data_IF_475138900281
#
_entry.id   IF_475138900281
#
_cell.length_a   1.000
_cell.length_b   1.000
_cell.length_c   1.000
_cell.angle_alpha   90.00
_cell.angle_beta   90.00
_cell.angle_gamma   90.00
#
_symmetry.space_group_name_H-M   'P 1'
#
loop_
_entity.id
_entity.type
_entity.pdbx_description
1 polymer ?
#
# COMPACT_ATOMS: atom_id res chain seq x y z
N UNK A 1 12.29 -36.30 -6.48
CA UNK A 1 11.74 -34.94 -6.20
C UNK A 1 12.52 -34.30 -6.01
N UNK A 2 13.21 -33.03 -6.84
CA UNK A 2 13.27 -31.92 -6.29
C UNK A 2 12.59 -30.80 -5.38
N UNK A 3 13.21 -30.84 -3.98
CA UNK A 3 12.49 -29.98 -3.19
C UNK A 3 12.88 -28.44 -3.56
N UNK A 4 11.91 -27.60 -4.44
CA UNK A 4 11.87 -26.34 -5.05
C UNK A 4 12.56 -25.83 -3.26
N UNK A 5 13.44 -24.66 -3.08
CA UNK A 5 13.81 -23.96 -2.47
C UNK A 5 12.56 -23.10 -2.24
N UNK A 6 11.73 -22.89 -1.49
CA UNK A 6 10.87 -22.12 -1.46
C UNK A 6 11.41 -20.77 -1.19
N UNK A 7 11.21 -19.81 -1.58
CA UNK A 7 12.23 -18.29 -1.33
C UNK A 7 12.08 -18.23 -0.12
N UNK A 8 12.40 -17.56 0.65
CA UNK A 8 12.50 -17.02 2.31
C UNK A 8 11.54 -15.85 1.83
N UNK A 9 10.47 -16.10 3.40
CA UNK A 9 9.21 -15.24 3.27
C UNK A 9 9.62 -13.97 3.40
N UNK A 10 8.96 -12.61 3.38
CA UNK A 10 9.63 -11.59 3.80
C UNK A 10 8.45 -11.11 5.00
N UNK A 11 8.81 -11.24 6.68
CA UNK A 11 7.80 -11.02 7.83
C UNK A 11 8.41 -9.30 8.39
N UNK A 12 7.60 -9.24 9.39
CA UNK A 12 7.61 -7.76 9.79
C UNK A 12 8.94 -7.70 10.70
N UNK A 13 9.67 -9.30 11.29
CA UNK A 13 10.75 -9.13 11.40
C UNK A 13 11.94 -8.77 10.40
N UNK A 14 11.57 -9.38 9.47
CA UNK A 14 12.53 -9.31 7.98
C UNK A 14 12.76 -7.52 7.85
N UNK A 15 11.85 -6.86 7.97
CA UNK A 15 11.60 -5.04 7.81
C UNK A 15 12.16 -4.68 8.59
N UNK A 16 12.45 -5.22 10.02
CA UNK A 16 13.45 -4.33 11.05
C UNK A 16 14.80 -4.72 11.03
N UNK A 17 15.18 -6.21 10.40
CA UNK A 17 16.50 -6.45 10.40
C UNK A 17 17.07 -5.33 9.06
N UNK A 18 16.45 -5.28 7.87
CA UNK A 18 16.76 -4.75 6.97
C UNK A 18 16.83 -3.05 7.22
N UNK A 19 15.92 -2.15 8.34
CA UNK A 19 16.38 -1.31 8.75
C UNK A 19 17.58 -1.02 9.69
N UNK A 20 17.61 -2.10 10.54
CA UNK A 20 19.19 -2.36 11.42
C UNK A 20 20.20 -2.40 10.21
N UNK A 21 20.67 -3.09 9.10
CA UNK A 21 21.84 -3.35 7.97
C UNK A 21 21.57 -1.60 6.97
N UNK A 22 20.54 -1.37 7.29
CA UNK A 22 20.24 0.00 6.25
C UNK A 22 19.85 -0.47 4.53
N UNK A 23 19.43 -1.61 4.40
CA UNK A 23 18.79 -1.74 3.12
C UNK A 23 17.77 -1.36 2.83
N UNK A 24 17.02 -1.08 1.81
CA UNK A 24 16.07 0.19 1.38
C UNK A 24 14.74 -1.42 1.87
N UNK A 25 13.46 -1.18 1.81
CA UNK A 25 12.75 -1.86 1.83
C UNK A 25 12.04 -1.22 0.65
N UNK A 26 11.64 -1.92 0.00
CA UNK A 26 10.94 -1.84 -1.13
C UNK A 26 9.25 -2.39 -1.30
N UNK A 27 8.08 -1.39 -1.26
CA UNK A 27 7.17 -1.54 -1.43
C UNK A 27 5.95 -1.22 -2.89
N UNK A 28 4.89 -1.98 -3.23
CA UNK A 28 3.91 -1.14 -4.20
C UNK A 28 2.74 -2.09 -3.83
N UNK A 29 1.54 -1.02 -4.47
CA UNK A 29 0.38 -1.44 -4.11
C UNK A 29 0.08 -2.94 -5.02
N UNK A 30 -0.82 -3.60 -5.10
CA UNK A 30 -1.72 -4.67 -5.89
C UNK A 30 -3.09 -4.96 -5.55
N UNK A 31 -3.89 -5.37 -6.52
CA UNK A 31 -4.90 -5.86 -6.48
C UNK A 31 -5.72 -6.61 -6.95
N UNK A 32 -4.94 -7.33 -7.40
CA UNK A 32 -5.49 -8.86 -8.17
C UNK A 32 -4.46 -9.64 -8.12
N UNK A 33 -4.73 -10.73 -8.80
CA UNK A 33 -4.00 -11.69 -8.90
C UNK A 33 -2.55 -11.94 -9.78
N UNK A 34 -2.78 -11.61 -10.73
CA UNK A 34 -1.96 -11.24 -12.32
C UNK A 34 -0.86 -10.24 -11.87
N UNK A 35 -1.50 -9.16 -11.46
CA UNK A 35 -0.09 -8.37 -11.10
C UNK A 35 0.45 -8.85 -9.83
N UNK A 36 -0.40 -9.17 -8.90
CA UNK A 36 0.49 -9.53 -7.56
C UNK A 36 1.57 -10.64 -7.70
N UNK A 37 1.45 -11.88 -8.61
CA UNK A 37 2.10 -12.83 -9.18
C UNK A 37 3.58 -12.50 -9.42
N UNK A 38 3.46 -11.16 -10.96
CA UNK A 38 4.53 -10.34 -11.71
C UNK A 38 4.88 -9.79 -10.38
N UNK A 39 4.69 -8.92 -9.43
CA UNK A 39 5.15 -7.88 -8.37
C UNK A 39 6.04 -8.60 -7.38
N UNK A 40 5.31 -10.13 -6.78
CA UNK A 40 6.28 -11.08 -6.22
C UNK A 40 7.86 -11.47 -6.57
N UNK A 41 7.14 -12.01 -8.16
CA UNK A 41 8.21 -12.81 -8.70
C UNK A 41 9.61 -11.87 -9.23
N UNK A 42 9.56 -10.17 -9.41
CA UNK A 42 10.49 -8.98 -9.02
C UNK A 42 10.88 -8.82 -7.76
N UNK A 43 10.67 -9.68 -6.84
CA UNK A 43 11.13 -9.63 -5.76
C UNK A 43 10.78 -8.15 -4.67
N UNK A 44 9.93 -7.84 -5.07
CA UNK A 44 9.36 -6.71 -3.89
C UNK A 44 9.30 -7.47 -2.64
N UNK A 45 9.58 -6.75 -1.42
CA UNK A 45 9.37 -6.76 -0.12
C UNK A 45 8.08 -6.83 0.71
N UNK A 46 7.41 -5.88 0.07
CA UNK A 46 6.14 -5.39 0.77
C UNK A 46 5.01 -5.23 -0.70
N UNK A 47 3.77 -5.91 -0.15
CA UNK A 47 2.68 -5.64 -1.44
C UNK A 47 1.91 -5.06 -0.24
N UNK A 48 0.95 -3.69 -1.15
CA UNK A 48 0.06 -3.62 -0.06
C UNK A 48 -1.24 -3.38 -0.85
N UNK A 49 -2.22 -4.04 -0.01
CA UNK A 49 -2.94 -3.90 -0.67
C UNK A 49 -4.27 -2.90 -0.52
N UNK A 50 -3.79 -1.48 -1.18
CA UNK A 50 -3.77 -0.19 -0.75
C UNK A 50 -5.76 -0.16 -1.03
N UNK A 51 -6.59 1.08 0.37
CA UNK A 51 -7.25 1.30 -0.43
C UNK A 51 -7.33 2.37 -1.50
N UNK A 52 -6.40 2.86 -2.13
CA UNK A 52 -6.53 3.50 -3.43
C UNK A 52 -7.31 2.09 -4.48
N UNK A 53 -7.34 1.51 -4.13
CA UNK A 53 -8.17 0.10 -5.16
C UNK A 53 -9.48 1.31 -5.17
N UNK A 54 -10.22 1.91 -4.23
CA UNK A 54 -11.20 2.82 -4.82
C UNK A 54 -10.82 3.49 -6.06
N UNK A 55 -9.65 4.28 -5.73
CA UNK A 55 -9.34 4.98 -7.34
C UNK A 55 -8.90 4.52 -8.45
N UNK A 56 -8.04 3.39 -8.43
CA UNK A 56 -7.46 2.91 -9.53
C UNK A 56 -8.16 2.06 -10.19
N UNK A 57 -9.08 1.26 -9.25
CA UNK A 57 -9.64 -0.22 -10.02
C UNK A 57 -11.16 -0.08 -9.61
N UNK A 58 -11.68 1.11 -8.61
CA UNK A 58 -13.28 1.10 -8.96
C UNK A 58 -13.49 2.82 -9.59
N UNK A 59 -12.61 3.79 -9.62
CA UNK A 59 -12.65 4.79 -10.48
C UNK A 59 -13.51 5.71 -9.70
N UNK A 60 -13.51 6.12 -8.79
CA UNK A 60 -13.91 6.52 -7.18
C UNK A 60 -12.89 7.66 -7.18
N UNK A 61 -13.61 9.11 -7.31
CA UNK A 61 -12.61 10.11 -6.92
C UNK A 61 -11.68 10.23 -5.44
N UNK A 62 -12.57 9.31 -4.46
CA UNK A 62 -11.01 9.34 -2.75
C UNK A 62 -11.25 7.80 -3.23
N UNK A 63 -10.69 7.83 -1.49
CA UNK A 63 -10.27 6.21 -0.75
C UNK A 63 -11.48 5.82 0.10
N UNK A 64 -12.74 7.04 0.00
CA UNK A 64 -13.54 7.04 1.03
C UNK A 64 -14.14 5.92 0.83
N UNK A 65 -14.76 5.78 -0.32
CA UNK A 65 -16.55 4.44 -0.70
C UNK A 65 -15.49 3.39 -0.89
N UNK A 66 -14.48 2.67 -0.80
CA UNK A 66 -14.42 0.95 -0.57
C UNK A 66 -14.51 0.90 0.69
N UNK A 67 -15.17 -0.33 0.73
CA UNK A 67 -15.98 -0.61 1.74
C UNK A 67 -14.91 -2.04 2.28
N UNK A 68 -15.24 -2.78 3.39
CA UNK A 68 -14.36 -3.44 4.21
C UNK A 68 -14.35 -5.15 2.94
N UNK A 69 -15.59 -5.30 2.86
CA UNK A 69 -15.48 -6.70 1.40
C UNK A 69 -14.90 -6.75 0.31
N UNK A 70 -14.92 -5.09 -0.46
CA UNK A 70 -14.06 -4.72 -1.46
C UNK A 70 -12.25 -5.44 -1.09
N UNK A 71 -11.93 -4.41 0.04
CA UNK A 71 -10.79 -4.50 0.57
C UNK A 71 -10.36 -6.16 0.68
N UNK A 72 -11.11 -7.16 1.64
CA UNK A 72 -11.40 -8.26 1.45
C UNK A 72 -10.98 -9.12 0.30
N UNK A 73 -11.56 -8.93 -0.42
CA UNK A 73 -11.79 -9.59 -1.87
C UNK A 73 -10.28 -9.36 -2.60
N UNK A 74 -10.01 -8.06 -2.73
CA UNK A 74 -8.87 -7.92 -2.98
C UNK A 74 -7.94 -8.46 -2.29
N UNK A 75 -8.05 -8.29 -1.25
CA UNK A 75 -6.53 -9.04 -0.17
C UNK A 75 -6.52 -10.38 -0.81
N UNK A 76 -7.72 -11.23 -0.40
CA UNK A 76 -7.84 -12.66 -0.78
C UNK A 76 -7.01 -12.90 -2.67
N UNK A 77 -7.55 -11.79 -3.76
CA UNK A 77 -6.75 -11.79 -4.86
C UNK A 77 -5.37 -12.20 -5.16
N UNK A 78 -4.98 -10.97 -4.00
CA UNK A 78 -3.15 -10.86 -4.07
C UNK A 78 -3.07 -11.72 -3.36
N UNK A 79 -3.49 -12.01 -2.06
CA UNK A 79 -2.53 -13.47 -1.24
C UNK A 79 -2.41 -14.71 -1.73
N UNK A 80 -3.51 -15.09 -3.20
CA UNK A 80 -3.53 -16.17 -4.35
C UNK A 80 -2.20 -15.80 -5.51
N UNK A 81 -1.96 -14.94 -5.48
CA UNK A 81 -0.60 -14.45 -6.13
C UNK A 81 0.52 -14.56 -5.52
N UNK A 82 1.19 -14.39 -4.14
CA UNK A 82 1.96 -13.98 -3.58
C UNK A 82 2.62 -15.06 -2.83
N UNK A 83 4.02 -15.51 -2.87
CA UNK A 83 4.99 -16.91 -2.30
C UNK A 83 5.71 -15.90 -1.15
N UNK A 84 6.18 -14.64 -1.57
CA UNK A 84 7.47 -14.36 -1.05
C UNK A 84 7.13 -13.16 -0.29
N UNK A 85 6.39 -11.99 -1.02
CA UNK A 85 6.29 -10.74 -0.31
C UNK A 85 5.31 -10.55 0.73
N UNK A 86 5.54 -9.82 2.04
CA UNK A 86 4.54 -9.38 2.78
C UNK A 86 3.32 -8.65 2.75
N UNK A 87 1.96 -9.60 2.80
CA UNK A 87 1.27 -8.71 2.45
C UNK A 87 0.51 -7.80 3.36
N UNK A 88 0.51 -6.40 3.10
CA UNK A 88 -0.53 -5.36 4.34
C UNK A 88 -1.71 -5.18 3.61
N UNK A 89 -2.94 -5.00 4.42
CA UNK A 89 -3.96 -4.82 4.25
C UNK A 89 -4.96 -3.47 4.57
N UNK A 90 -4.73 -2.37 3.42
CA UNK A 90 -5.28 -0.96 4.37
C UNK A 90 -7.09 -1.67 5.12
N UNK A 91 -7.40 -1.02 6.48
CA UNK A 91 -8.42 -0.89 6.85
C UNK A 91 -9.00 0.45 6.45
N UNK A 92 -10.25 0.12 5.33
CA UNK A 92 -10.79 1.46 5.13
C UNK A 92 -11.47 2.62 6.02
N UNK A 93 -11.87 3.51 5.22
CA UNK A 93 -12.24 4.67 6.19
C UNK A 93 -13.87 3.91 6.58
N UNK A 94 -14.00 4.62 7.79
CA UNK A 94 -15.22 4.14 8.75
C UNK A 94 -15.33 2.78 9.37
N UNK A 95 -13.93 1.69 9.82
CA UNK A 95 -13.93 0.62 10.09
C UNK A 95 -13.19 0.69 11.35
N UNK A 96 -12.23 1.51 11.73
CA UNK A 96 -11.76 2.05 12.93
C UNK A 96 -11.42 3.09 13.55
N UNK A 97 -11.90 4.02 13.10
CA UNK A 97 -12.20 5.66 14.06
C UNK A 97 -13.06 5.32 14.34
N UNK A 98 -14.12 4.63 14.69
CA UNK A 98 -15.24 5.07 15.99
C UNK A 98 -15.14 4.37 17.10
N UNK A 99 -14.45 3.09 17.26
CA UNK A 99 -14.21 2.15 18.79
C UNK A 99 -13.51 1.24 18.22
N UNK A 100 -12.67 0.91 19.20
CA UNK A 100 -11.42 -0.12 19.48
C UNK A 100 -11.74 -1.81 19.31
N UNK A 101 -13.32 -1.64 19.41
CA UNK A 101 -13.80 -3.16 19.00
C UNK A 101 -14.09 -3.25 17.69
N UNK A 102 -15.23 -2.49 16.76
CA UNK A 102 -15.21 -2.32 15.38
C UNK A 102 -13.78 -2.40 15.04
N UNK A 103 -12.82 -1.92 15.29
CA UNK A 103 -11.79 -2.16 14.59
C UNK A 103 -10.69 -3.36 14.55
N UNK A 104 -10.83 -4.16 15.48
CA UNK A 104 -10.67 -5.46 15.98
C UNK A 104 -11.37 -6.12 15.28
N UNK A 105 -13.11 -6.24 15.59
CA UNK A 105 -13.97 -7.21 14.60
C UNK A 105 -13.20 -6.81 13.14
N UNK A 106 -13.43 -6.18 12.30
CA UNK A 106 -12.41 -5.57 10.69
C UNK A 106 -11.20 -5.93 10.89
N UNK A 107 -10.41 -5.86 11.38
CA UNK A 107 -8.86 -6.37 11.22
C UNK A 107 -8.93 -8.20 11.28
N UNK A 108 -9.92 -8.36 12.44
CA UNK A 108 -9.81 -10.32 12.68
C UNK A 108 -10.95 -10.43 11.12
N UNK A 109 -11.38 -10.17 10.68
CA UNK A 109 -12.50 -9.78 8.98
C UNK A 109 -10.88 -10.15 7.99
N UNK A 110 -10.56 -8.86 7.97
CA UNK A 110 -9.27 -9.01 6.45
C UNK A 110 -8.17 -10.28 7.27
N UNK A 111 -7.70 -10.80 8.38
CA UNK A 111 -7.04 -11.11 8.45
C UNK A 111 -7.31 -13.22 8.12
N UNK A 112 -8.69 -13.52 8.38
CA UNK A 112 -9.27 -14.56 8.74
C UNK A 112 -9.98 -14.89 6.95
N UNK A 113 -10.31 -14.07 6.54
CA UNK A 113 -11.05 -13.95 5.27
C UNK A 113 -10.22 -14.01 4.38
N UNK A 114 -9.07 -13.27 4.40
CA UNK A 114 -8.28 -12.92 2.95
C UNK A 114 -6.99 -13.50 3.11
N UNK A 115 -6.18 -13.74 4.13
CA UNK A 115 -5.11 -14.28 4.82
C UNK A 115 -4.00 -13.54 4.36
N UNK A 116 -4.59 -12.42 4.66
CA UNK A 116 -3.30 -10.94 4.94
C UNK A 116 -2.44 -10.99 5.65
N UNK A 117 -1.27 -10.55 6.17
CA UNK A 117 -0.35 -10.74 7.31
C UNK A 117 -0.36 -9.79 8.40
N UNK A 118 -1.11 -8.69 7.95
CA UNK A 118 -0.86 -7.20 8.59
C UNK A 118 -1.64 -6.08 8.08
N UNK A 119 -2.50 -5.14 8.68
CA UNK A 119 -3.35 -4.52 8.27
C UNK A 119 -2.43 -3.03 8.36
N UNK A 120 -2.68 -1.98 7.89
CA UNK A 120 -2.38 -0.79 8.09
C UNK A 120 -3.60 0.30 8.10
N UNK A 121 -3.62 1.47 9.47
CA UNK A 121 -4.36 2.12 9.71
C UNK A 121 -4.12 3.93 9.30
N UNK A 122 -4.68 4.69 9.44
CA UNK A 122 -4.50 6.41 9.03
C UNK A 122 -4.59 7.04 10.35
N UNK A 123 -3.75 7.47 10.80
CA UNK A 123 -3.91 8.51 11.99
C UNK A 123 -2.83 7.85 12.94
N UNK A 124 -2.35 8.98 13.94
CA UNK A 124 -1.98 9.25 14.85
C UNK A 124 -2.97 8.91 16.31
N UNK A 125 -2.41 9.72 16.99
CA UNK A 125 -2.74 9.47 18.41
C UNK A 125 -4.42 9.40 18.63
N UNK A 126 -5.14 10.38 17.65
CA UNK A 126 -6.57 9.67 17.74
C UNK A 126 -7.17 8.36 17.71
N UNK A 127 -6.43 7.01 17.43
CA UNK A 127 -6.31 5.69 16.68
C UNK A 127 -5.51 4.89 17.73
N UNK A 128 -4.85 5.65 18.52
CA UNK A 128 -3.93 4.49 19.50
C UNK A 128 -4.76 3.45 20.14
N UNK A 129 -5.82 3.50 20.93
CA UNK A 129 -6.74 2.69 21.34
C UNK A 129 -7.19 1.26 20.32
N UNK A 130 -7.41 1.97 18.88
CA UNK A 130 -7.65 0.69 17.84
C UNK A 130 -6.46 -0.15 17.65
N UNK A 131 -5.24 0.45 17.17
CA UNK A 131 -4.31 0.26 17.23
C UNK A 131 -3.45 -0.97 18.44
N UNK A 132 -3.81 -0.40 19.71
CA UNK A 132 -3.55 -1.39 21.13
C UNK A 132 -4.30 -2.83 20.88
N UNK A 133 -5.77 -2.19 20.71
CA UNK A 133 -6.49 -3.76 20.81
C UNK A 133 -6.13 -4.85 19.83
N UNK A 134 -5.80 -4.26 18.29
CA UNK A 134 -5.30 -4.94 17.06
C UNK A 134 -4.43 -5.70 17.81
N UNK A 135 -3.38 -5.17 18.00
CA UNK A 135 -1.77 -5.34 18.60
C UNK A 135 -2.16 -6.63 19.32
N UNK A 136 -2.66 -6.73 20.48
CA UNK A 136 -3.21 -7.67 21.47
C UNK A 136 -3.68 -8.53 21.18
N UNK A 137 -4.59 -8.56 20.23
CA UNK A 137 -5.01 -9.51 19.47
C UNK A 137 -4.08 -10.72 18.39
N UNK A 138 -2.84 -10.06 18.58
CA UNK A 138 -1.83 -10.96 17.64
C UNK A 138 -1.63 -10.46 16.13
N UNK A 139 -2.46 -9.50 16.05
CA UNK A 139 -2.48 -8.91 14.44
C UNK A 139 -1.43 -7.75 14.13
N UNK A 140 -0.23 -7.64 13.36
CA UNK A 140 0.63 -6.94 13.04
C UNK A 140 0.37 -5.49 12.54
N UNK A 141 0.27 -4.11 13.10
CA UNK A 141 -0.50 -2.98 12.65
C UNK A 141 0.87 -2.08 11.69
N UNK A 142 0.51 -1.86 10.71
CA UNK A 142 1.58 -0.65 10.00
C UNK A 142 0.62 1.17 10.36
N UNK A 143 1.19 1.45 10.67
CA UNK A 143 1.07 3.22 11.11
C UNK A 143 0.85 3.98 9.45
N UNK A 144 0.08 5.07 9.45
CA UNK A 144 0.17 5.69 8.14
C UNK A 144 0.22 7.39 8.82
N UNK A 145 1.04 8.38 8.70
CA UNK A 145 0.60 9.89 8.90
C UNK A 145 1.47 10.49 7.77
N UNK A 146 0.90 11.84 8.15
CA UNK A 146 1.51 12.96 7.01
C UNK A 146 -0.43 13.24 6.24
N UNK A 147 -0.02 13.29 4.60
CA UNK A 147 -1.11 13.40 4.35
C UNK A 147 -2.13 11.82 4.43
N UNK A 148 -3.19 11.29 4.84
CA UNK A 148 -3.99 10.55 4.81
C UNK A 148 -4.95 10.92 3.91
N UNK A 149 -5.59 9.87 3.06
CA UNK A 149 -5.85 10.10 2.30
C UNK A 149 -7.78 9.93 2.85
N UNK A 150 -8.11 9.14 3.55
CA UNK A 150 -9.35 8.60 4.07
C UNK A 150 -10.12 10.28 4.91
N UNK A 151 -8.83 10.83 5.35
CA UNK A 151 -9.32 12.18 5.54
C UNK A 151 -9.13 13.15 4.90
N UNK A 152 -8.88 13.02 3.41
CA UNK A 152 -9.33 14.08 2.22
C UNK A 152 -9.98 15.16 2.50
N UNK A 153 -11.51 14.70 3.28
CA UNK A 153 -12.71 15.72 3.39
C UNK A 153 -12.46 17.08 4.39
N UNK A 154 -11.54 16.26 5.58
CA UNK A 154 -11.16 17.14 6.24
C UNK A 154 -9.84 18.01 6.46
N UNK A 155 -9.34 17.33 5.25
CA UNK A 155 -7.65 18.59 4.50
C UNK A 155 -8.26 19.51 3.54
N UNK A 156 -9.38 19.43 2.87
CA UNK A 156 -9.66 19.48 1.65
C UNK A 156 -8.83 20.16 0.43
N UNK A 157 -7.85 19.54 0.85
CA UNK A 157 -6.80 19.38 -0.34
C UNK A 157 -6.02 18.16 -0.49
N UNK A 158 -5.28 17.54 -1.26
CA UNK A 158 -4.22 16.86 -1.34
C UNK A 158 -2.56 17.10 -1.16
N UNK A 159 -2.33 18.90 -0.70
CA UNK A 159 -1.61 19.35 -0.17
C UNK A 159 -0.25 18.70 0.77
N UNK A 160 0.88 18.94 0.72
CA UNK A 160 1.88 18.38 1.64
C UNK A 160 1.77 19.01 3.32
N UNK A 161 1.65 17.46 4.12
CA UNK A 161 1.20 17.74 5.41
C UNK A 161 2.54 18.48 6.24
N UNK A 162 2.18 19.09 7.46
CA UNK A 162 3.14 19.20 8.54
C UNK A 162 4.51 20.17 7.87
N UNK A 163 4.28 21.32 7.45
CA UNK A 163 4.83 22.10 7.22
C UNK A 163 5.31 23.11 8.34
N UNK A 164 3.77 23.16 8.78
CA UNK A 164 4.07 23.98 9.47
C UNK A 164 4.56 23.82 11.11
N UNK A 165 4.94 23.84 12.23
CA UNK A 165 5.92 23.76 13.46
C UNK A 165 4.90 22.79 14.02
N UNK A 166 3.37 23.22 14.18
CA UNK A 166 2.71 22.52 15.43
C UNK A 166 2.15 21.36 14.79
N UNK A 167 2.02 20.95 13.54
CA UNK A 167 1.86 19.85 12.86
C UNK A 167 3.03 19.12 12.62
N UNK A 168 4.04 19.37 12.16
CA UNK A 168 5.73 18.38 12.45
C UNK A 168 5.75 18.13 13.71
N UNK A 169 5.45 19.02 14.85
CA UNK A 169 5.47 18.52 16.56
C UNK A 169 4.21 17.07 16.29
N UNK A 170 3.19 17.79 15.98
CA UNK A 170 2.27 16.51 16.32
C UNK A 170 2.49 15.11 15.39
N UNK A 171 3.26 15.63 14.16
CA UNK A 171 3.68 14.20 13.65
C UNK A 171 4.57 13.52 14.69
N UNK A 172 5.87 14.01 15.23
CA UNK A 172 6.71 13.78 15.52
C UNK A 172 6.00 12.75 17.15
N UNK A 173 5.49 13.55 17.34
CA UNK A 173 4.68 12.66 19.07
C UNK A 173 3.61 11.37 18.43
N UNK A 174 2.78 11.61 17.53
CA UNK A 174 1.94 10.27 16.80
C UNK A 174 2.90 9.71 16.12
N UNK A 175 4.03 9.96 15.72
CA UNK A 175 5.23 8.87 14.97
C UNK A 175 5.53 7.72 16.22
N UNK A 176 5.76 8.58 17.51
CA UNK A 176 6.76 8.22 19.05
C UNK A 176 4.96 7.23 19.13
N UNK A 177 4.05 7.91 18.93
CA UNK A 177 3.26 7.11 20.04
C UNK A 177 2.65 5.72 19.23
N UNK A 178 2.29 6.09 17.90
CA UNK A 178 2.75 4.21 16.93
C UNK A 178 3.83 3.24 17.30
N UNK A 179 4.90 3.81 17.69
CA UNK A 179 5.52 2.73 17.63
C UNK A 179 5.59 2.59 19.48
N UNK A 180 5.22 2.84 20.29
CA UNK A 180 5.40 2.88 21.37
C UNK A 180 3.64 2.11 21.76
N UNK A 181 2.66 1.87 20.39
CA UNK A 181 1.54 1.52 20.44
C UNK A 181 1.67 0.12 20.16
N UNK A 182 3.11 -0.14 19.47
CA UNK A 182 3.60 -1.78 18.83
C UNK A 182 3.47 -1.59 17.44
N UNK A 183 3.09 -0.79 16.55
CA UNK A 183 3.36 -0.63 15.31
C UNK A 183 4.86 -1.12 14.71
N UNK A 184 4.68 -2.05 13.48
CA UNK A 184 5.77 -2.61 13.20
C UNK A 184 6.40 -1.69 11.82
N UNK A 185 5.66 -1.01 11.56
CA UNK A 185 6.59 0.16 10.56
C UNK A 185 5.23 1.67 10.53
N UNK A 186 5.80 2.67 9.72
CA UNK A 186 4.95 3.38 9.41
C UNK A 186 5.08 3.84 8.47
N UNK A 187 4.01 4.11 7.37
CA UNK A 187 4.06 4.87 6.01
C UNK A 187 3.99 6.25 6.02
N UNK A 188 4.45 7.33 5.88
CA UNK A 188 4.89 8.69 5.88
C UNK A 188 4.45 9.55 4.44
N UNK A 189 3.38 10.11 4.11
CA UNK A 189 2.89 10.51 3.38
C UNK A 189 2.69 11.78 2.62
N UNK A 190 3.46 12.18 1.78
CA UNK A 190 3.59 13.78 1.43
C UNK A 190 3.69 14.79 2.42
N UNK A 191 4.76 14.76 3.02
CA UNK A 191 5.41 15.82 3.90
C UNK A 191 6.77 16.25 3.87
N UNK A 192 7.52 17.04 4.82
CA UNK A 192 8.96 17.46 3.96
C UNK A 192 9.61 16.49 4.33
N UNK A 193 10.36 16.73 3.47
CA UNK A 193 11.79 15.16 3.49
C UNK A 193 12.78 15.22 4.59
N UNK A 194 12.92 16.61 5.19
CA UNK A 194 13.58 16.87 6.10
C UNK A 194 13.09 15.90 7.31
N UNK A 195 11.96 16.52 7.58
CA UNK A 195 11.28 15.85 8.71
C UNK A 195 10.98 14.78 8.71
N UNK A 196 10.94 13.64 7.44
CA UNK A 196 11.02 12.97 7.55
C UNK A 196 11.97 11.76 7.61
N UNK A 197 12.97 12.24 7.48
CA UNK A 197 14.64 11.89 7.69
C UNK A 197 14.72 12.19 9.17
N UNK A 198 14.29 13.03 9.91
CA UNK A 198 14.15 13.57 11.49
C UNK A 198 13.17 12.61 12.57
N UNK A 199 12.10 12.21 11.84
CA UNK A 199 11.54 10.74 12.21
C UNK A 199 11.90 9.57 12.17
N UNK A 200 12.66 9.47 11.17
CA UNK A 200 12.67 8.09 10.71
C UNK A 200 14.75 7.20 11.40
N UNK A 201 14.99 8.92 11.90
CA UNK A 201 16.30 8.50 12.51
C UNK A 201 16.20 8.27 14.52
N UNK A 202 14.91 8.59 14.59
CA UNK A 202 14.35 8.62 16.00
C UNK A 202 13.57 7.41 16.47
N UNK A 203 12.92 6.24 15.56
CA UNK A 203 11.74 5.75 15.35
C UNK A 203 12.86 4.24 15.06
N UNK A 204 12.80 3.56 15.84
CA UNK A 204 13.47 1.92 15.58
C UNK A 204 12.66 1.20 14.98
N UNK A 205 11.51 1.13 14.80
CA UNK A 205 10.80 0.39 13.68
C UNK A 205 10.73 1.40 11.99
N UNK A 206 10.67 0.35 11.19
CA UNK A 206 11.01 1.06 9.67
C UNK A 206 9.80 1.61 9.36
N UNK A 207 10.55 3.22 8.70
CA UNK A 207 9.62 3.99 7.53
C UNK A 207 9.51 3.87 6.55
N UNK A 208 8.47 4.00 5.64
CA UNK A 208 8.10 4.14 4.30
C UNK A 208 7.30 5.31 3.47
N UNK A 209 8.10 5.55 2.77
CA UNK A 209 7.80 7.12 2.37
C UNK A 209 7.07 6.96 1.25
N UNK A 210 6.31 8.12 0.31
CA UNK A 210 5.71 8.49 -0.34
C UNK A 210 5.38 9.71 -0.79
N UNK A 211 6.18 10.58 -1.35
CA UNK A 211 6.52 11.87 -1.50
C UNK A 211 6.95 12.37 0.22
N UNK A 212 8.12 11.60 0.68
CA UNK A 212 8.22 12.32 1.92
C UNK A 212 9.76 12.25 1.73
N UNK A 213 10.63 11.75 0.76
CA UNK A 213 12.29 12.01 0.35
C UNK A 213 12.37 10.57 0.54
N UNK A 214 13.91 10.71 0.12
CA UNK A 214 14.68 9.31 0.22
C UNK A 214 15.21 8.83 1.96
N UNK A 215 15.48 9.60 2.63
CA UNK A 215 15.92 9.09 4.11
C UNK A 215 14.59 8.62 4.63
N UNK A 216 13.90 7.96 4.00
CA UNK A 216 12.72 6.45 4.57
C UNK A 216 13.68 5.26 4.66
N UNK A 217 13.27 4.69 5.48
CA UNK A 217 13.97 3.45 5.13
C UNK A 217 13.36 1.99 4.24
N UNK A 218 12.37 2.87 3.26
CA UNK A 218 11.14 1.99 2.19
C UNK A 218 10.91 3.29 1.26
N UNK A 219 10.37 2.99 0.56
CA UNK A 219 9.41 3.62 -0.42
C UNK A 219 8.03 3.06 -0.87
N UNK A 220 6.94 3.51 -0.91
CA UNK A 220 5.82 2.60 -1.58
C UNK A 220 5.83 4.18 -2.72
N UNK A 221 4.75 3.07 -4.05
CA UNK A 221 3.73 3.69 -4.85
C UNK A 221 2.90 2.83 -5.21
N UNK A 222 1.67 3.78 -5.70
CA UNK A 222 1.05 3.11 -6.69
C UNK A 222 1.13 2.63 -8.04
N UNK A 223 0.96 1.30 -7.92
CA UNK A 223 1.37 0.16 -9.31
C UNK A 223 1.00 0.66 -10.07
N UNK A 224 -0.12 1.06 -10.91
CA UNK A 224 -1.05 1.52 -11.73
C UNK A 224 -0.32 3.30 -12.33
N UNK A 225 0.01 3.84 -11.03
CA UNK A 225 0.60 5.17 -11.62
C UNK A 225 1.98 4.88 -11.99
N UNK A 226 2.80 4.20 -11.07
CA UNK A 226 4.18 3.89 -11.85
C UNK A 226 4.55 3.18 -13.06
N UNK A 227 3.50 2.32 -13.39
CA UNK A 227 3.33 1.38 -14.63
C UNK A 227 2.70 2.97 -15.29
N UNK A 228 2.20 3.75 -15.41
CA UNK A 228 1.89 4.84 -16.31
C UNK A 228 -0.08 4.18 -16.98
N UNK A 229 -0.44 3.56 -16.25
CA UNK A 229 -2.11 2.87 -16.67
C UNK A 229 -2.76 3.92 -16.13
N UNK A 230 -2.62 4.66 -14.74
CA UNK A 230 -3.21 6.24 -14.61
C UNK A 230 -2.79 6.95 -15.51
N UNK A 231 -3.17 7.89 -16.52
CA UNK A 231 -2.82 9.15 -17.26
C UNK A 231 -2.71 10.18 -16.75
N UNK A 232 -3.92 10.85 -15.93
CA UNK A 232 -4.97 12.02 -15.92
C UNK A 232 -3.71 12.08 -13.92
N UNK A 233 -2.92 11.99 -13.63
CA UNK A 233 -2.36 11.78 -12.37
C UNK A 233 -1.06 11.49 -12.49
N UNK A 234 -0.21 13.21 -12.11
CA UNK A 234 1.17 13.21 -12.45
C UNK A 234 1.58 14.14 -11.14
N UNK A 235 1.92 13.72 -9.78
CA UNK A 235 2.19 14.44 -8.36
C UNK A 235 4.05 14.39 -8.67
N UNK A 236 4.64 15.56 -8.43
CA UNK A 236 6.12 15.70 -8.45
C UNK A 236 6.66 14.81 -7.69
N UNK A 237 6.12 13.52 -6.96
CA UNK A 237 6.77 12.60 -6.46
C UNK A 237 6.44 10.94 -7.18
N UNK A 238 5.57 11.10 -7.96
CA UNK A 238 5.58 9.68 -8.89
C UNK A 238 6.91 9.91 -9.87
N UNK A 239 7.48 9.09 -10.15
CA UNK A 239 8.32 8.62 -11.13
C UNK A 239 7.26 7.30 -11.82
N UNK A 240 7.02 7.31 -13.26
CA UNK A 240 6.95 6.46 -14.02
C UNK A 240 8.18 5.79 -14.55
N UNK A 241 8.14 4.54 -14.50
CA UNK A 241 8.55 3.64 -14.98
C UNK A 241 8.74 2.54 -16.13
N UNK A 242 7.32 2.76 -16.66
CA UNK A 242 6.29 2.34 -18.26
C UNK A 242 5.24 3.31 -18.53
N UNK A 243 5.17 3.00 -19.41
CA UNK A 243 3.58 3.67 -19.90
C UNK A 243 2.72 2.04 -20.69
N UNK A 244 2.27 1.66 -19.50
CA UNK A 244 1.28 0.70 -20.00
C UNK A 244 0.08 1.21 -20.64
N UNK A 245 -0.41 2.33 -20.50
CA UNK A 245 -1.27 2.80 -21.09
C UNK A 245 -1.28 3.33 -22.74
N UNK A 246 -0.48 3.25 -22.88
CA UNK A 246 -0.34 3.68 -24.47
C UNK A 246 -0.05 2.37 -25.28
N UNK A 247 1.23 1.18 -24.46
CA UNK A 247 0.65 -0.35 -25.09
C UNK A 247 -0.29 -1.04 -24.97
N UNK A 248 -1.56 -1.21 -23.81
CA UNK A 248 -2.52 -1.33 -24.05
C UNK A 248 -3.15 -0.48 -25.26
N UNK A 249 -3.73 0.77 -25.23
CA UNK A 249 -4.03 1.75 -26.23
C UNK A 249 -3.93 0.97 -27.64
N UNK A 250 -2.62 0.99 -28.12
CA UNK A 250 -1.69 -0.03 -29.50
C UNK A 250 -2.20 -1.37 -29.51
N UNK A 251 -1.88 -2.02 -28.20
CA UNK A 251 -2.37 -3.20 -28.68
C UNK A 251 -4.27 -3.60 -28.95
N UNK A 252 -4.58 -3.14 -28.30
CA UNK A 252 -6.54 -2.85 -28.42
C UNK A 252 -6.80 -2.39 -29.77
N UNK A 253 -6.13 -1.10 -30.53
CA UNK A 253 -6.28 -1.05 -32.06
C UNK A 253 -5.88 -1.83 -32.83
N UNK A 254 -4.70 -2.70 -32.79
CA UNK A 254 -4.41 -3.73 -33.47
C UNK A 254 -5.26 -4.78 -33.73
N UNK A 255 -5.45 -4.93 -32.40
CA UNK A 255 -6.12 -6.25 -32.28
C UNK A 255 -7.76 -6.20 -32.95
N UNK A 256 -7.92 -4.44 -32.89
CA UNK A 256 -9.75 -3.94 -33.53
C UNK A 256 -9.61 -4.40 -35.42
N UNK A 257 -8.10 -3.82 -35.98
CA UNK A 257 -7.77 -3.83 -37.09
C UNK A 257 -7.85 -5.37 -37.56
N UNK A 258 -7.07 -6.12 -36.94
CA UNK A 258 -7.03 -7.42 -37.48
C UNK A 258 -8.08 -8.16 -37.40
N UNK A 259 -9.31 -8.03 -36.38
CA UNK A 259 -10.60 -8.70 -36.29
C UNK A 259 -11.36 -7.96 -37.28
N UNK A 260 -11.10 -6.88 -37.52
CA UNK A 260 -12.09 -6.13 -39.08
C UNK A 260 -11.49 -6.74 -40.16
N UNK A 261 -9.66 -6.86 -40.55
CA UNK A 261 -9.67 -7.10 -41.68
C UNK A 261 -9.34 -9.10 -41.83
N UNK A 262 -10.18 -9.45 -40.78
CA UNK A 262 -10.39 -10.91 -40.88
C UNK A 262 -8.79 -11.49 -41.30
N UNK A 263 -7.77 -10.54 -40.50
CA UNK A 263 -6.43 -11.43 -40.14
C UNK A 263 -6.22 -12.30 -38.73
N UNK A 264 -7.37 -11.81 -37.84
CA UNK A 264 -7.67 -12.23 -36.73
C UNK A 264 -8.77 -13.04 -36.52
N UNK A 265 -9.12 -14.36 -36.33
CA UNK A 265 -8.16 -15.43 -36.40
C UNK A 265 -7.74 -15.93 -37.71
N UNK A 266 -6.44 -16.15 -38.26
CA UNK A 266 -6.02 -16.76 -39.25
C UNK A 266 -6.29 -18.71 -39.19
N UNK A 267 -5.69 -19.18 -40.18
CA UNK A 267 -5.82 -20.15 -40.22
C UNK A 267 -5.11 -21.31 -39.40
N UNK A 268 -4.29 -21.18 -38.85
CA UNK A 268 -3.84 -21.70 -37.71
C UNK A 268 -4.43 -21.71 -36.28
N UNK A 269 -5.26 -20.95 -35.61
CA UNK A 269 -6.02 -19.95 -34.83
C UNK A 269 -6.97 -20.61 -34.97
N UNK A 270 -8.05 -20.70 -35.86
CA UNK A 270 -8.74 -21.68 -36.05
C UNK A 270 -9.22 -23.12 -35.48
N UNK A 271 -10.38 -23.60 -35.29
CA UNK A 271 -10.67 -25.08 -35.12
C UNK A 271 -11.01 -25.86 -36.09
#
# INVERSE_FOLDING_TARGET
MAISSRAKKVTTHTLQEMKASGEKITMLTSYDYSLARLVDAAGIDVILVGDSASNVMAGNETTVPITLDHMIYHAQCVINGVDRALVVVDMPFGTYQGDSKTALDSAIRIMKESGGHAVKLEGGSEIIESVVRIQQAGIPVMGHLGLTPQSIYKFGTYSVRAKEQDEATKLLEDAKALEDAGCFSIVFEKIPAELAKKVSEQLTIPTIGIGAGVDCDGQVLVLHDMLGITKDFSPRFLRRYADLGKIIDTSVKQYIEDVRSKEFPNADEGY
#
